data_IF_397465786745
#
_entry.id   IF_397465786745
#
_cell.length_a   1.000
_cell.length_b   1.000
_cell.length_c   1.000
_cell.angle_alpha   90.00
_cell.angle_beta   90.00
_cell.angle_gamma   90.00
#
_symmetry.space_group_name_H-M   'P 1'
#
loop_
_entity.id
_entity.type
_entity.pdbx_description
1 polymer ?
#
# COMPACT_ATOMS: atom_id res chain seq x y z
N UNK A 1 -12.20 -2.36 -2.52
CA UNK A 1 -10.90 -2.93 -2.30
C UNK A 1 -10.27 -2.15 -1.39
N UNK A 2 -9.48 -0.31 -2.75
CA UNK A 2 -8.69 0.37 -2.45
C UNK A 2 -8.83 1.06 -0.82
N UNK A 3 -10.00 1.34 -0.42
CA UNK A 3 -10.37 2.32 0.33
C UNK A 3 -10.42 1.39 1.75
N UNK A 4 -10.77 0.02 1.85
CA UNK A 4 -10.69 -0.62 2.79
C UNK A 4 -9.11 -0.99 3.01
N UNK A 5 -8.17 -1.22 2.26
CA UNK A 5 -6.82 -1.08 2.32
C UNK A 5 -6.26 0.07 2.60
N UNK A 6 -6.77 1.35 2.78
CA UNK A 6 -5.97 2.46 3.02
C UNK A 6 -6.82 3.00 4.31
N UNK A 7 -8.27 2.44 4.72
CA UNK A 7 -8.83 2.31 6.27
C UNK A 7 -7.74 1.39 6.71
N UNK A 8 -7.65 0.31 6.77
CA UNK A 8 -6.84 -0.65 7.78
C UNK A 8 -5.11 -0.60 7.80
N UNK A 9 -4.61 0.39 6.83
CA UNK A 9 -3.57 1.12 6.94
C UNK A 9 -3.25 1.80 8.11
N UNK A 10 -4.50 2.60 8.22
CA UNK A 10 -4.53 3.50 9.22
C UNK A 10 -4.77 3.07 11.03
N UNK A 11 -5.76 1.96 10.98
CA UNK A 11 -5.75 0.97 11.91
C UNK A 11 -4.85 0.45 12.13
N UNK A 12 -3.81 -0.04 11.66
CA UNK A 12 -2.30 -0.49 12.01
C UNK A 12 -1.77 0.16 12.93
N UNK A 13 -1.08 1.80 12.26
CA UNK A 13 -0.33 2.63 12.69
C UNK A 13 -0.64 3.12 14.11
N UNK A 14 -2.06 3.10 14.77
CA UNK A 14 -2.72 3.46 15.64
C UNK A 14 -2.56 2.24 16.23
N UNK A 15 -2.92 0.98 16.08
CA UNK A 15 -3.02 -0.12 16.61
C UNK A 15 -1.39 -0.39 17.35
N UNK A 16 -0.59 -0.13 16.26
CA UNK A 16 1.06 -0.25 16.35
C UNK A 16 1.64 0.56 17.47
N UNK A 17 1.01 1.91 17.46
CA UNK A 17 1.18 3.17 18.64
C UNK A 17 0.62 2.62 19.88
N UNK A 18 -0.56 2.10 20.26
CA UNK A 18 -1.05 1.21 21.76
C UNK A 18 -0.55 0.15 21.67
N UNK A 19 0.23 -0.62 21.22
CA UNK A 19 0.46 -2.35 21.10
C UNK A 19 1.28 -2.63 22.57
N UNK A 20 1.27 -3.21 23.16
CA UNK A 20 2.27 -2.83 24.32
C UNK A 20 3.00 -4.64 24.34
N UNK A 21 2.09 -5.33 23.81
CA UNK A 21 2.66 -6.93 23.54
C UNK A 21 3.14 -6.98 22.43
N UNK A 22 4.37 -7.35 21.75
CA UNK A 22 5.09 -7.54 20.46
C UNK A 22 4.82 -8.46 19.69
N UNK A 23 4.24 -9.60 19.94
CA UNK A 23 3.70 -11.01 19.42
C UNK A 23 2.61 -11.00 18.51
N UNK A 24 1.60 -9.81 19.07
CA UNK A 24 0.05 -9.90 18.15
C UNK A 24 0.85 -8.83 16.68
N UNK A 25 1.59 -8.55 16.48
CA UNK A 25 2.41 -7.58 15.70
C UNK A 25 2.32 -9.08 14.04
N UNK A 26 2.58 -9.95 14.35
CA UNK A 26 2.77 -11.11 13.22
C UNK A 26 1.41 -11.61 12.52
N UNK A 27 0.60 -11.43 13.40
CA UNK A 27 -1.11 -12.51 12.15
C UNK A 27 -1.42 -11.24 11.48
N UNK A 28 -1.86 -9.50 12.12
CA UNK A 28 -1.54 -9.11 11.41
C UNK A 28 -0.94 -8.14 10.24
N UNK A 29 0.75 -8.63 10.35
CA UNK A 29 1.34 -8.60 8.93
C UNK A 29 0.98 -8.96 8.10
N UNK A 30 0.72 -10.45 8.55
CA UNK A 30 0.18 -11.34 7.37
C UNK A 30 -1.34 -10.96 6.55
N UNK A 31 -2.06 -10.76 7.94
CA UNK A 31 -3.42 -10.03 7.27
C UNK A 31 -3.39 -9.08 6.29
N UNK A 32 -2.28 -7.71 6.67
CA UNK A 32 -1.94 -6.90 5.86
C UNK A 32 -1.11 -6.98 4.48
N UNK A 33 -0.45 -8.45 4.48
CA UNK A 33 0.29 -8.97 3.17
C UNK A 33 -0.92 -9.52 2.24
N UNK A 34 -1.56 -9.89 2.72
CA UNK A 34 -3.23 -10.69 1.93
C UNK A 34 -3.68 -9.20 1.12
N UNK A 35 -4.39 -8.43 2.14
CA UNK A 35 -5.03 -7.08 1.46
C UNK A 35 -4.44 -6.19 0.76
N UNK A 36 -2.82 -5.83 0.90
CA UNK A 36 -2.10 -5.35 -0.30
C UNK A 36 -1.88 -6.24 -1.17
N UNK A 37 -2.03 -7.38 -1.15
CA UNK A 37 -1.98 -8.51 -2.31
C UNK A 37 -3.30 -8.70 -3.22
N UNK A 38 -4.45 -8.07 -2.55
CA UNK A 38 -5.83 -8.19 -3.28
C UNK A 38 -5.77 -6.91 -4.06
N UNK A 39 -5.36 -5.64 -3.03
CA UNK A 39 -5.47 -4.26 -3.79
C UNK A 39 -4.83 -4.74 -4.98
N UNK A 40 -3.15 -4.97 -4.75
CA UNK A 40 -2.27 -4.92 -6.34
C UNK A 40 -2.95 -5.72 -6.92
N UNK A 41 -3.53 -6.82 -6.75
CA UNK A 41 -4.27 -7.42 -8.00
C UNK A 41 -5.42 -7.10 -8.54
N UNK A 42 -6.44 -6.34 -7.77
CA UNK A 42 -7.33 -5.24 -8.39
C UNK A 42 -6.96 -4.34 -9.10
N UNK A 43 -5.80 -3.94 -8.67
CA UNK A 43 -5.38 -2.20 -10.01
C UNK A 43 -5.28 -3.18 -10.59
N UNK A 44 -4.11 -4.19 -11.01
CA UNK A 44 -3.63 -4.50 -12.12
C UNK A 44 -4.73 -5.28 -12.89
N UNK A 45 -5.99 -5.79 -12.84
CA UNK A 45 -7.17 -6.13 -13.58
C UNK A 45 -7.83 -5.30 -14.06
N UNK A 46 -8.04 -4.15 -13.05
CA UNK A 46 -8.40 -3.15 -13.30
C UNK A 46 -8.19 -2.31 -14.68
N UNK A 47 -6.82 -2.09 -14.82
CA UNK A 47 -6.09 -1.38 -15.61
C UNK A 47 -5.68 -2.18 -17.01
N UNK A 48 -5.76 -3.79 -16.81
CA UNK A 48 -5.60 -4.90 -17.39
C UNK A 48 -7.06 -4.76 -18.75
N UNK A 49 -8.21 -4.20 -17.93
CA UNK A 49 -9.54 -4.53 -18.60
C UNK A 49 -9.67 -2.90 -19.17
N UNK A 50 -9.47 -2.11 -18.70
CA UNK A 50 -9.21 -0.34 -19.57
C UNK A 50 -8.39 -0.20 -20.44
N UNK A 51 -7.41 -0.87 -20.78
CA UNK A 51 -5.96 -0.57 -21.46
C UNK A 51 -6.05 -1.72 -22.70
N UNK A 52 -5.71 -1.06 -24.11
CA UNK A 52 -5.46 -2.31 -25.28
C UNK A 52 -4.18 -3.05 -24.97
N UNK A 53 -4.30 -4.50 -25.48
CA UNK A 53 -3.54 -5.26 -25.12
C UNK A 53 -2.23 -5.40 -25.48
N UNK A 54 -1.62 -4.15 -26.39
CA UNK A 54 -0.46 -3.80 -26.91
C UNK A 54 0.31 -2.66 -25.80
N UNK A 55 -0.89 -2.00 -24.87
CA UNK A 55 -0.03 -0.73 -23.96
C UNK A 55 -0.65 -1.63 -22.13
N UNK A 56 -0.93 -3.00 -22.31
CA UNK A 56 -1.43 -3.59 -21.01
C UNK A 56 0.19 -3.22 -19.82
N UNK A 57 1.23 -3.99 -20.24
CA UNK A 57 2.72 -3.53 -19.96
C UNK A 57 3.11 -1.98 -19.71
N UNK A 58 2.97 -1.86 -20.39
CA UNK A 58 3.42 0.00 -20.17
C UNK A 58 2.42 0.79 -19.08
N UNK A 59 1.06 0.54 -18.87
CA UNK A 59 0.06 0.67 -18.09
C UNK A 59 0.67 0.16 -16.71
N UNK A 60 0.86 -1.07 -16.71
CA UNK A 60 1.13 -1.59 -15.50
C UNK A 60 2.38 -1.04 -14.45
N UNK A 61 4.02 -0.60 -15.97
CA UNK A 61 4.96 0.00 -15.58
C UNK A 61 4.36 1.27 -14.76
N UNK A 62 3.52 1.78 -14.94
CA UNK A 62 3.14 3.28 -14.86
C UNK A 62 3.06 3.22 -13.39
N UNK A 63 1.64 2.20 -13.64
CA UNK A 63 1.05 1.94 -12.29
C UNK A 63 2.12 1.68 -11.16
N UNK A 64 2.89 0.94 -11.21
CA UNK A 64 4.08 0.29 -10.63
C UNK A 64 4.97 1.53 -10.26
N UNK A 65 5.34 2.41 -11.59
CA UNK A 65 6.28 3.75 -10.70
C UNK A 65 5.46 4.63 -10.03
N UNK A 66 4.15 4.81 -10.02
CA UNK A 66 3.37 5.77 -9.24
C UNK A 66 3.33 5.51 -7.94
N UNK A 67 3.00 3.93 -7.63
CA UNK A 67 2.42 3.50 -6.17
C UNK A 67 3.44 2.87 -5.40
N UNK A 68 5.09 2.30 -6.17
CA UNK A 68 6.01 1.58 -5.52
C UNK A 68 7.17 2.66 -5.45
N UNK A 69 7.45 4.42 -6.58
CA UNK A 69 8.43 5.01 -7.14
C UNK A 69 7.66 6.14 -6.24
N UNK A 70 6.95 6.92 -7.04
CA UNK A 70 5.97 8.50 -6.14
C UNK A 70 5.43 8.02 -5.05
N UNK A 71 4.92 7.93 -4.96
CA UNK A 71 3.61 6.99 -3.66
C UNK A 71 4.58 7.01 -2.67
N UNK A 72 5.83 5.73 -2.27
CA UNK A 72 6.58 5.46 -1.33
C UNK A 72 7.60 6.62 -1.14
N UNK A 73 8.17 6.71 -2.35
CA UNK A 73 8.81 8.22 -2.13
C UNK A 73 8.56 9.27 -1.29
N UNK A 74 7.30 9.80 -1.59
CA UNK A 74 6.75 11.15 -1.01
C UNK A 74 6.16 10.63 -0.07
N UNK A 75 5.71 9.58 0.81
CA UNK A 75 5.37 9.06 1.98
C UNK A 75 6.74 9.21 2.83
N UNK A 76 7.59 8.27 2.21
CA UNK A 76 9.62 8.41 3.23
C UNK A 76 9.52 9.70 3.34
N UNK A 77 9.55 11.13 2.74
CA UNK A 77 10.03 12.20 3.07
C UNK A 77 8.52 12.81 3.73
N UNK A 78 7.95 12.86 3.74
CA UNK A 78 6.86 13.73 4.71
C UNK A 78 6.71 12.78 5.69
N UNK A 79 6.92 11.55 6.05
CA UNK A 79 6.70 10.85 6.95
C UNK A 79 7.80 10.84 8.01
N UNK A 80 8.88 10.80 7.23
CA UNK A 80 10.60 11.33 7.74
C UNK A 80 10.54 12.60 8.35
N UNK A 81 9.97 13.87 7.38
CA UNK A 81 10.14 15.54 8.07
C UNK A 81 9.19 15.28 9.67
N UNK A 82 8.16 14.23 9.70
CA UNK A 82 7.15 14.43 10.68
C UNK A 82 8.16 13.89 11.61
N UNK A 83 8.78 12.48 11.62
CA UNK A 83 9.65 12.20 12.61
C UNK A 83 10.83 12.66 13.10
N UNK A 84 11.27 13.61 12.34
CA UNK A 84 12.44 14.33 12.59
C UNK A 84 12.06 15.67 13.46
N UNK A 85 10.98 16.06 13.23
CA UNK A 85 10.34 17.13 13.89
C UNK A 85 10.25 17.00 15.42
N UNK A 86 9.75 15.82 16.05
CA UNK A 86 9.75 15.22 16.82
C UNK A 86 10.44 14.37 17.74
#
# INVERSE_FOLDING_TARGET
VLCLGLGGNILRFLYISYLKNPWWVLPFEFIQGITHAAVWAACCSYIAHNTPPQLRSSAQGVLQGIHHGLGRGCGAVIGGLFVASY
#
